data_IF_694654402894
#
_entry.id   IF_694654402894
#
_cell.length_a   1.000
_cell.length_b   1.000
_cell.length_c   1.000
_cell.angle_alpha   90.00
_cell.angle_beta   90.00
_cell.angle_gamma   90.00
#
_symmetry.space_group_name_H-M   'P 1'
#
loop_
_entity.id
_entity.type
_entity.pdbx_description
1 polymer ?
#
# COMPACT_ATOMS: atom_id res chain seq x y z
N UNK A 1 1.25 4.50 15.37
CA UNK A 1 2.48 3.75 15.65
C UNK A 1 3.60 3.82 15.75
N UNK A 2 5.04 3.55 16.38
CA UNK A 2 6.44 3.91 16.65
C UNK A 2 6.60 2.59 16.31
N UNK A 3 7.70 1.60 15.82
CA UNK A 3 8.00 0.57 16.02
C UNK A 3 9.34 0.69 15.59
N UNK A 4 10.52 -0.01 16.66
CA UNK A 4 11.90 0.03 15.95
C UNK A 4 12.12 -1.53 15.30
N UNK A 5 13.13 -1.41 14.40
CA UNK A 5 13.11 -2.74 13.39
C UNK A 5 13.82 -3.78 14.34
N UNK A 6 14.80 -3.35 15.38
CA UNK A 6 15.70 -4.47 15.99
C UNK A 6 14.58 -4.61 17.39
N UNK A 7 14.14 -4.41 17.98
CA UNK A 7 13.24 -4.06 19.58
C UNK A 7 13.89 -3.68 20.57
N UNK A 8 15.65 -3.12 20.06
CA UNK A 8 16.38 -2.99 20.92
C UNK A 8 16.48 -1.01 21.19
N UNK A 9 16.49 -0.66 22.19
CA UNK A 9 16.53 0.67 23.13
C UNK A 9 15.20 1.03 22.96
N UNK A 10 15.24 2.55 23.14
CA UNK A 10 13.92 3.39 23.51
C UNK A 10 13.91 4.17 22.42
N UNK A 11 12.38 4.12 22.29
CA UNK A 11 12.09 5.10 21.49
C UNK A 11 11.49 6.44 21.88
N UNK A 12 12.31 7.54 21.19
CA UNK A 12 11.88 9.20 21.72
C UNK A 12 11.14 9.74 20.61
N UNK A 13 10.80 10.36 20.59
CA UNK A 13 9.63 11.65 19.36
C UNK A 13 9.39 13.25 20.29
N UNK A 14 9.30 13.69 18.87
CA UNK A 14 8.97 15.35 18.98
C UNK A 14 8.00 14.84 18.21
N UNK A 15 6.99 16.35 18.27
CA UNK A 15 5.60 16.70 17.60
C UNK A 15 5.96 18.26 17.23
N UNK A 16 7.13 18.41 17.33
CA UNK A 16 7.43 20.34 16.98
C UNK A 16 8.78 20.44 15.82
N UNK A 17 8.88 19.46 15.75
CA UNK A 17 10.06 19.00 14.27
C UNK A 17 11.74 19.33 14.68
N UNK A 18 11.65 19.18 16.05
CA UNK A 18 12.87 19.61 16.77
C UNK A 18 13.43 17.86 16.62
N UNK A 19 14.60 17.44 16.42
CA UNK A 19 15.60 16.37 16.73
C UNK A 19 15.29 15.91 18.01
N UNK A 20 14.67 14.76 17.85
CA UNK A 20 14.43 13.93 19.80
C UNK A 20 16.09 13.50 19.75
N UNK A 21 15.77 13.57 21.64
CA UNK A 21 17.00 13.25 22.52
C UNK A 21 16.90 12.41 23.45
N UNK A 22 17.42 12.28 24.16
CA UNK A 22 17.16 11.26 25.59
C UNK A 22 16.37 11.40 26.41
N UNK A 23 16.25 13.31 25.90
CA UNK A 23 15.40 13.85 27.35
C UNK A 23 13.94 13.98 26.66
N UNK A 24 13.99 13.81 25.28
CA UNK A 24 12.41 14.11 24.51
C UNK A 24 11.26 12.76 25.57
N UNK A 25 9.86 12.82 25.22
CA UNK A 25 9.14 12.08 25.25
C UNK A 25 9.48 10.78 24.58
N UNK A 26 9.31 9.66 25.54
CA UNK A 26 9.44 8.17 25.08
C UNK A 26 8.29 7.62 24.77
N UNK A 27 8.41 7.07 23.67
CA UNK A 27 7.27 6.19 23.45
C UNK A 27 6.89 5.08 24.19
N UNK A 28 5.91 4.64 24.58
CA UNK A 28 5.21 3.33 25.51
C UNK A 28 3.86 3.15 24.78
N UNK A 29 3.11 3.77 24.18
CA UNK A 29 1.82 3.13 23.72
C UNK A 29 1.97 4.26 22.64
N UNK A 30 0.29 3.86 21.06
CA UNK A 30 -0.03 4.79 20.59
C UNK A 30 -0.78 5.42 21.15
N UNK A 31 -0.41 6.91 20.12
CA UNK A 31 -0.90 7.75 20.50
C UNK A 31 -1.89 8.61 19.30
N UNK A 32 -2.68 9.99 19.56
CA UNK A 32 -3.07 10.48 18.60
C UNK A 32 -2.87 11.81 17.86
N UNK A 33 -2.39 12.30 16.80
CA UNK A 33 -1.46 13.63 16.78
C UNK A 33 -2.98 14.37 15.97
N UNK A 34 -2.91 15.42 16.09
CA UNK A 34 -3.97 16.33 15.20
C UNK A 34 -3.25 16.54 13.92
N UNK A 35 -3.43 16.61 13.04
CA UNK A 35 -2.76 16.67 11.79
C UNK A 35 -3.45 18.40 11.46
N UNK A 36 -2.12 19.24 10.45
CA UNK A 36 -0.87 18.73 9.87
C UNK A 36 0.14 18.18 11.49
N UNK A 37 1.05 17.44 11.36
CA UNK A 37 2.04 16.81 12.35
C UNK A 37 3.44 16.80 11.71
N UNK A 38 4.38 16.65 12.52
CA UNK A 38 5.57 16.64 11.90
C UNK A 38 5.87 15.79 13.05
N UNK A 39 6.05 14.12 12.61
CA UNK A 39 6.83 13.10 13.67
C UNK A 39 8.13 13.02 13.28
N UNK A 40 8.87 13.32 14.11
CA UNK A 40 10.49 12.66 14.61
C UNK A 40 10.78 12.17 15.39
N UNK A 41 11.05 10.62 15.64
CA UNK A 41 11.51 9.74 16.56
C UNK A 41 12.76 8.93 16.39
N UNK A 42 13.60 8.67 17.65
CA UNK A 42 14.63 8.18 17.18
C UNK A 42 15.23 7.26 18.43
N UNK A 43 15.56 5.91 18.33
CA UNK A 43 15.95 4.82 18.57
C UNK A 43 17.14 5.33 20.02
N UNK A 44 17.02 5.11 21.11
CA UNK A 44 18.58 5.26 22.37
C UNK A 44 19.06 3.92 22.80
N UNK A 45 20.03 4.07 22.79
CA UNK A 45 20.62 3.02 24.16
C UNK A 45 20.15 3.60 25.58
N UNK A 46 20.31 2.90 26.47
CA UNK A 46 20.39 3.13 27.89
C UNK A 46 21.38 4.28 28.50
N UNK A 47 22.63 4.25 27.96
CA UNK A 47 23.49 5.25 27.75
C UNK A 47 23.21 7.17 27.76
N UNK A 48 21.85 6.27 26.54
CA UNK A 48 21.27 7.95 26.03
C UNK A 48 21.86 7.94 24.55
N UNK A 49 23.13 6.89 24.16
CA UNK A 49 23.53 7.07 22.58
C UNK A 49 22.77 6.80 21.47
N UNK A 50 22.62 7.47 20.76
CA UNK A 50 22.02 7.26 19.17
C UNK A 50 22.18 5.89 18.53
N UNK A 51 21.33 4.85 18.46
CA UNK A 51 21.11 4.11 17.78
C UNK A 51 21.14 4.16 16.48
N UNK A 52 20.32 4.83 15.67
CA UNK A 52 20.28 5.40 14.17
C UNK A 52 19.88 6.75 14.17
N UNK A 53 20.48 7.06 13.10
CA UNK A 53 19.56 8.26 12.59
C UNK A 53 18.05 8.52 12.88
N UNK A 54 17.86 10.11 13.61
CA UNK A 54 16.05 10.18 13.25
C UNK A 54 15.51 9.90 12.31
N UNK A 55 14.10 9.15 12.17
CA UNK A 55 13.44 9.36 11.25
C UNK A 55 12.35 10.60 11.26
N UNK A 56 12.25 11.03 10.30
CA UNK A 56 10.99 11.69 10.50
C UNK A 56 10.36 11.60 9.20
N UNK A 57 8.27 12.18 9.79
CA UNK A 57 7.05 11.83 9.48
C UNK A 57 6.23 12.55 9.23
N UNK A 58 6.20 13.64 8.04
CA UNK A 58 5.10 14.54 7.78
C UNK A 58 3.81 14.06 7.98
N UNK A 59 2.71 13.86 8.80
CA UNK A 59 1.62 13.58 8.53
C UNK A 59 0.30 14.81 7.76
N UNK A 60 0.00 14.53 6.89
CA UNK A 60 -1.67 15.47 6.35
C UNK A 60 -2.37 14.74 5.78
N UNK A 61 -3.97 15.52 5.80
CA UNK A 61 -4.92 14.89 5.49
C UNK A 61 -4.40 14.28 3.66
N UNK A 62 -4.10 14.88 3.47
CA UNK A 62 -3.68 14.55 1.89
C UNK A 62 -2.80 13.14 1.76
N UNK A 63 -2.06 13.42 2.80
CA UNK A 63 -0.83 12.51 2.63
C UNK A 63 -1.64 11.06 3.49
N UNK A 64 -2.37 10.50 4.10
CA UNK A 64 -3.01 9.62 4.28
C UNK A 64 -4.27 9.49 4.05
N UNK A 65 -4.60 9.91 2.63
CA UNK A 65 -5.50 9.48 1.48
C UNK A 65 -4.58 9.24 0.44
N UNK A 66 -3.02 9.35 0.51
CA UNK A 66 -2.41 9.03 -0.66
C UNK A 66 -1.10 8.07 0.22
N UNK A 67 -1.04 6.66 -0.75
CA UNK A 67 -0.26 5.20 -0.01
C UNK A 67 0.58 4.95 -1.25
N UNK A 68 1.50 4.81 -0.99
CA UNK A 68 2.80 3.87 -1.92
C UNK A 68 2.06 2.32 -2.08
N UNK A 69 1.72 1.47 -3.02
CA UNK A 69 1.34 0.17 -2.50
C UNK A 69 2.46 -1.00 -2.39
N UNK A 70 3.85 -0.67 -2.00
CA UNK A 70 4.75 -1.41 -1.38
C UNK A 70 3.80 -1.30 -0.01
N UNK A 71 3.28 -0.20 0.45
CA UNK A 71 2.97 -0.14 2.07
C UNK A 71 1.60 -0.46 2.42
N UNK A 72 1.18 -1.18 0.99
CA UNK A 72 -0.40 -1.28 1.94
C UNK A 72 0.16 -3.05 2.23
N UNK A 73 -0.70 -3.42 2.90
CA UNK A 73 -0.48 -5.21 3.87
C UNK A 73 -1.29 -5.62 2.38
N UNK A 74 -0.88 -7.10 2.52
CA UNK A 74 -1.66 -7.63 1.96
C UNK A 74 -3.20 -8.44 2.84
N UNK A 75 -4.18 -9.26 2.22
CA UNK A 75 -4.84 -9.71 3.07
C UNK A 75 -4.74 -10.84 3.95
N UNK A 76 -5.28 -11.06 5.12
CA UNK A 76 -4.89 -11.89 6.10
C UNK A 76 -4.71 -13.31 5.46
N UNK A 77 -4.11 -14.10 6.10
CA UNK A 77 -4.00 -15.89 5.32
C UNK A 77 -2.55 -15.69 4.02
N UNK A 78 -1.77 -14.47 3.83
CA UNK A 78 -1.13 -14.86 3.16
C UNK A 78 0.20 -13.75 3.00
N UNK A 79 0.77 -13.79 3.61
CA UNK A 79 2.50 -13.16 3.79
C UNK A 79 3.47 -13.17 2.95
N UNK A 80 3.10 -14.16 1.70
CA UNK A 80 4.10 -14.36 0.82
C UNK A 80 4.28 -13.22 -0.14
N UNK A 81 5.23 -12.38 -0.20
CA UNK A 81 5.61 -11.86 -1.03
C UNK A 81 6.72 -11.85 -1.54
N UNK A 82 6.47 -12.14 -3.17
CA UNK A 82 7.79 -11.88 -4.45
C UNK A 82 8.30 -10.80 -5.04
N UNK A 83 9.41 -10.14 -4.88
CA UNK A 83 9.99 -9.48 -5.20
C UNK A 83 10.27 -9.40 -6.86
N UNK A 84 9.80 -8.14 -7.56
CA UNK A 84 9.81 -7.91 -8.88
C UNK A 84 9.69 -7.22 -9.72
N UNK A 85 10.68 -7.08 -10.76
CA UNK A 85 11.05 -5.84 -11.23
C UNK A 85 10.19 -5.96 -12.24
N UNK A 86 9.89 -4.72 -13.00
CA UNK A 86 9.44 -4.39 -14.57
C UNK A 86 9.86 -5.17 -15.66
N UNK A 87 11.41 -4.97 -15.79
CA UNK A 87 12.17 -5.67 -16.85
C UNK A 87 13.25 -6.24 -15.67
N UNK A 88 13.40 -7.18 -16.36
CA UNK A 88 14.71 -7.92 -15.94
C UNK A 88 16.04 -8.03 -15.88
N UNK A 89 16.24 -6.99 -15.84
CA UNK A 89 17.86 -6.41 -16.26
C UNK A 89 18.39 -5.78 -14.66
N UNK A 90 19.88 -6.28 -14.52
CA UNK A 90 19.96 -6.82 -13.16
C UNK A 90 21.23 -5.27 -13.07
N UNK A 91 20.84 -4.41 -13.53
CA UNK A 91 21.65 -2.87 -13.88
C UNK A 91 20.30 -1.89 -13.36
N UNK A 92 19.48 -2.56 -13.89
CA UNK A 92 18.45 -1.25 -13.09
C UNK A 92 17.90 -0.64 -12.54
N UNK A 93 18.01 0.84 -12.04
CA UNK A 93 17.52 1.67 -11.41
C UNK A 93 16.19 1.53 -10.76
N UNK A 94 15.13 0.85 -11.47
CA UNK A 94 13.72 0.53 -11.72
C UNK A 94 13.02 0.15 -10.33
N UNK A 95 12.09 0.83 -9.95
CA UNK A 95 11.39 -0.11 -8.61
C UNK A 95 11.42 -1.42 -8.37
N UNK A 96 11.33 -1.80 -7.01
CA UNK A 96 11.30 -3.04 -6.93
C UNK A 96 9.77 -3.32 -6.58
N UNK A 97 8.57 -4.25 -6.95
CA UNK A 97 7.44 -4.70 -6.17
C UNK A 97 7.47 -5.59 -5.45
N UNK A 98 6.79 -5.81 -4.57
CA UNK A 98 6.44 -6.66 -3.42
C UNK A 98 5.16 -6.99 -4.25
N UNK A 99 4.80 -8.21 -4.86
CA UNK A 99 3.71 -8.95 -4.92
C UNK A 99 3.38 -10.12 -4.40
N UNK A 100 2.21 -10.46 -3.98
CA UNK A 100 1.64 -12.12 -3.56
C UNK A 100 1.07 -12.31 -4.78
N UNK A 101 1.81 -13.62 -5.26
CA UNK A 101 1.80 -14.23 -6.11
C UNK A 101 0.69 -15.06 -6.13
N UNK A 102 0.04 -15.75 -5.27
CA UNK A 102 -1.08 -16.68 -4.79
C UNK A 102 -2.35 -15.80 -4.34
N UNK A 103 -2.32 -14.49 -4.21
CA UNK A 103 -3.68 -13.60 -4.08
C UNK A 103 -3.36 -12.05 -4.17
N UNK A 104 -3.97 -11.74 -5.14
CA UNK A 104 -3.40 -10.48 -5.47
C UNK A 104 -4.28 -9.04 -4.94
N UNK A 105 -4.39 -9.26 -3.70
CA UNK A 105 -5.26 -8.46 -2.40
C UNK A 105 -4.19 -7.86 -1.45
N UNK A 106 -4.69 -6.72 -2.12
CA UNK A 106 -4.22 -5.25 -0.98
C UNK A 106 -5.35 -4.32 -0.24
N UNK A 107 -4.81 -4.18 0.89
CA UNK A 107 -5.69 -3.26 2.37
C UNK A 107 -5.47 -2.00 2.23
N UNK A 108 -5.82 -0.89 1.40
CA UNK A 108 -5.63 0.34 2.03
C UNK A 108 -6.44 0.51 3.75
N UNK A 109 -5.84 1.14 4.24
CA UNK A 109 -6.16 1.07 5.94
C UNK A 109 -7.35 1.80 5.41
N UNK A 110 -7.94 1.78 7.09
CA UNK A 110 -9.19 2.50 7.45
C UNK A 110 -9.08 3.70 7.78
N UNK A 111 -9.61 4.63 7.09
CA UNK A 111 -9.11 6.23 6.58
C UNK A 111 -10.77 6.95 6.69
N UNK A 112 -10.94 8.25 7.28
CA UNK A 112 -12.11 9.39 7.13
C UNK A 112 -12.31 9.29 5.49
N UNK A 113 -13.68 8.92 5.05
CA UNK A 113 -14.18 8.80 3.71
C UNK A 113 -15.03 9.90 3.44
N UNK A 114 -15.76 10.54 4.43
CA UNK A 114 -15.89 11.76 3.80
C UNK A 114 -15.48 12.84 3.18
N UNK A 115 -16.71 12.80 1.85
CA UNK A 115 -16.01 13.78 0.46
C UNK A 115 -15.26 13.20 -0.17
N UNK A 116 -14.47 11.66 -0.03
CA UNK A 116 -13.70 10.91 -1.08
C UNK A 116 -14.84 10.66 -2.01
N UNK A 117 -15.08 11.03 -2.99
CA UNK A 117 -15.53 10.90 -4.74
C UNK A 117 -14.93 9.93 -5.43
N UNK A 118 -13.65 10.04 -5.48
CA UNK A 118 -12.84 9.25 -6.15
C UNK A 118 -11.55 8.49 -5.14
N UNK A 119 -10.92 7.09 -6.68
CA UNK A 119 -10.07 6.60 -6.21
C UNK A 119 -8.86 6.88 -7.63
N UNK A 120 -7.63 7.29 -7.47
CA UNK A 120 -6.87 6.79 -8.36
C UNK A 120 -5.60 6.14 -8.03
N UNK A 121 -5.66 5.24 -8.87
CA UNK A 121 -3.99 4.17 -8.91
C UNK A 121 -3.52 4.44 -9.71
N UNK A 122 -2.21 4.67 -9.64
CA UNK A 122 -1.07 4.23 -10.35
C UNK A 122 -0.13 2.88 -10.30
N UNK A 123 -0.82 2.10 -11.25
CA UNK A 123 -0.55 0.54 -11.15
C UNK A 123 0.72 0.00 -12.51
N UNK A 124 1.45 -0.76 -12.35
CA UNK A 124 2.29 -1.72 -13.00
C UNK A 124 2.28 -2.74 -13.62
N UNK A 125 2.30 -3.43 -14.91
CA UNK A 125 2.20 -4.57 -15.08
C UNK A 125 3.74 -5.27 -15.12
N UNK A 126 3.94 -6.82 -14.46
CA UNK A 126 5.34 -7.09 -14.35
C UNK A 126 5.10 -8.55 -15.17
N UNK A 127 6.66 -8.57 -15.28
CA UNK A 127 6.38 -10.29 -16.09
C UNK A 127 6.29 -11.10 -15.32
N UNK A 128 5.88 -12.25 -15.42
CA UNK A 128 5.55 -13.69 -14.95
C UNK A 128 6.68 -14.09 -15.53
N UNK A 129 8.26 -14.04 -15.14
CA UNK A 129 8.92 -15.03 -15.36
C UNK A 129 9.52 -16.46 -14.53
N UNK A 130 8.28 -16.55 -14.16
CA UNK A 130 8.38 -18.17 -12.74
C UNK A 130 7.46 -18.97 -13.55
N UNK A 131 7.45 -20.15 -12.74
CA UNK A 131 6.22 -20.91 -12.87
C UNK A 131 6.06 -21.71 -11.53
N UNK A 132 5.09 -21.61 -11.32
CA UNK A 132 4.49 -22.17 -10.12
C UNK A 132 4.08 -23.74 -10.25
N UNK A 133 4.65 -24.69 -9.68
CA UNK A 133 4.68 -25.89 -9.83
C UNK A 133 3.57 -26.33 -8.70
N UNK A 134 4.03 -27.20 -8.13
CA UNK A 134 2.47 -27.96 -6.87
C UNK A 134 2.06 -26.91 -6.71
N UNK A 135 2.45 -25.14 -5.97
CA UNK A 135 1.80 -23.88 -5.54
C UNK A 135 0.82 -23.82 -6.48
N UNK A 136 0.56 -23.63 -7.70
CA UNK A 136 -0.38 -23.47 -8.36
C UNK A 136 -1.45 -23.51 -8.33
N UNK A 137 -2.10 -24.28 -7.66
CA UNK A 137 -3.17 -25.00 -6.40
C UNK A 137 -3.72 -23.50 -5.72
N UNK A 138 -2.40 -23.17 -5.48
CA UNK A 138 -2.89 -21.76 -4.02
C UNK A 138 -3.36 -20.26 -5.06
N UNK A 139 -3.29 -20.59 -6.11
CA UNK A 139 -3.41 -19.25 -6.49
C UNK A 139 -4.74 -19.22 -6.73
N UNK A 140 -5.57 -18.01 -6.15
CA UNK A 140 -6.63 -17.59 -5.76
C UNK A 140 -6.97 -16.98 -7.12
N UNK A 141 -7.87 -17.78 -8.06
CA UNK A 141 -8.48 -17.36 -9.20
C UNK A 141 -9.88 -16.74 -8.74
N UNK A 142 -10.20 -15.53 -9.80
CA UNK A 142 -11.30 -14.87 -9.17
C UNK A 142 -11.86 -14.33 -10.78
N UNK A 143 -13.32 -14.51 -10.94
CA UNK A 143 -14.21 -13.69 -11.79
C UNK A 143 -13.96 -13.19 -12.19
N UNK A 144 -13.90 -12.44 -13.25
CA UNK A 144 -13.36 -11.38 -14.20
C UNK A 144 -14.34 -11.45 -15.11
N UNK A 145 -15.21 -9.64 -15.46
CA UNK A 145 -15.91 -9.31 -16.73
C UNK A 145 -15.52 -8.91 -17.98
N UNK A 146 -14.01 -8.82 -17.92
CA UNK A 146 -13.22 -8.27 -18.81
C UNK A 146 -12.25 -9.33 -19.38
N UNK A 147 -11.87 -9.38 -20.68
CA UNK A 147 -10.85 -9.94 -21.43
C UNK A 147 -9.66 -10.35 -20.19
N UNK A 148 -9.25 -8.76 -19.42
CA UNK A 148 -8.00 -9.20 -18.95
C UNK A 148 -8.32 -8.38 -17.58
N UNK A 149 -9.07 -9.00 -16.87
CA UNK A 149 -9.47 -8.79 -15.72
C UNK A 149 -9.95 -7.07 -15.21
N UNK A 150 -9.77 -7.04 -13.88
CA UNK A 150 -9.69 -5.70 -13.58
C UNK A 150 -8.89 -5.43 -12.21
N UNK A 151 -9.30 -4.24 -11.66
CA UNK A 151 -8.95 -3.85 -10.43
C UNK A 151 -10.71 -3.64 -9.74
N UNK A 152 -11.10 -4.59 -9.09
CA UNK A 152 -11.78 -4.34 -8.07
C UNK A 152 -11.50 -3.81 -6.64
N UNK A 153 -12.18 -2.77 -6.00
CA UNK A 153 -12.34 -1.95 -5.23
C UNK A 153 -13.63 -2.27 -4.41
N UNK A 154 -13.04 -2.84 -3.03
CA UNK A 154 -14.58 -3.47 -1.97
C UNK A 154 -14.25 -2.54 -0.74
N UNK A 155 -15.25 -2.28 -0.05
CA UNK A 155 -15.58 -2.00 1.06
C UNK A 155 -15.00 -2.99 2.26
N UNK A 156 -14.24 -2.07 2.86
CA UNK A 156 -13.91 -2.74 4.41
C UNK A 156 -12.80 -4.19 4.24
N UNK A 157 -13.54 -5.22 3.38
CA UNK A 157 -13.64 -6.30 3.54
C UNK A 157 -13.07 -6.76 2.20
N UNK A 158 -12.35 -8.21 1.28
CA UNK A 158 -12.71 -8.47 -0.39
C UNK A 158 -13.72 -9.16 -0.55
N UNK A 159 -14.62 -9.51 0.63
CA UNK A 159 -15.57 -9.89 0.37
C UNK A 159 -16.53 -8.87 0.67
N UNK A 160 -16.68 -7.70 0.81
CA UNK A 160 -17.42 -6.33 1.32
C UNK A 160 -18.44 -6.12 -0.42
N UNK A 161 -18.81 -5.05 -0.24
CA UNK A 161 -19.87 -4.28 -1.23
C UNK A 161 -18.60 -3.84 -2.19
N UNK A 162 -18.97 -4.15 -3.73
CA UNK A 162 -17.70 -3.60 -4.54
C UNK A 162 -18.25 -1.77 -4.57
N UNK A 163 -17.26 -1.29 -4.72
CA UNK A 163 -17.24 0.40 -4.92
C UNK A 163 -16.98 0.73 -6.14
N UNK A 164 -16.14 0.06 -6.60
CA UNK A 164 -15.42 0.23 -8.01
C UNK A 164 -14.91 -0.82 -8.97
N UNK A 165 -14.99 -1.17 -10.12
CA UNK A 165 -14.13 -2.30 -11.05
C UNK A 165 -13.93 -1.50 -12.29
N UNK A 166 -12.52 -1.41 -12.08
CA UNK A 166 -11.50 -0.57 -13.06
C UNK A 166 -11.13 -1.86 -14.16
N UNK A 167 -11.29 -1.83 -15.53
CA UNK A 167 -10.70 -2.77 -16.54
C UNK A 167 -9.10 -2.78 -16.55
N UNK A 168 -8.72 -3.47 -16.41
CA UNK A 168 -7.24 -3.92 -16.79
C UNK A 168 -6.98 -3.95 -18.60
N UNK A 169 -6.10 -2.78 -19.03
CA UNK A 169 -5.74 -2.60 -20.89
C UNK A 169 -4.65 -3.67 -20.83
N UNK A 170 -5.10 -3.45 -22.35
CA UNK A 170 -4.58 -4.66 -22.76
C UNK A 170 -3.03 -4.78 -23.01
N UNK A 171 -2.55 -5.84 -22.30
CA UNK A 171 -0.67 -5.70 -22.46
C UNK A 171 -0.17 -5.76 -23.61
N UNK A 172 -0.78 -5.99 -24.86
CA UNK A 172 -0.03 -5.83 -26.02
C UNK A 172 -0.21 -4.39 -26.23
N UNK A 173 -1.28 -3.61 -26.00
CA UNK A 173 -1.21 -2.27 -26.46
C UNK A 173 -1.17 -0.94 -25.83
N UNK A 174 -0.60 -1.63 -24.31
CA UNK A 174 -0.63 -0.37 -23.28
C UNK A 174 0.88 -0.53 -23.02
N UNK A 175 1.11 0.91 -22.01
CA UNK A 175 1.97 1.01 -21.47
C UNK A 175 2.21 -0.09 -20.07
N UNK A 176 3.53 -0.55 -19.65
CA UNK A 176 3.56 -1.33 -18.41
C UNK A 176 3.59 -0.84 -17.32
N UNK A 177 3.40 0.87 -17.17
CA UNK A 177 2.53 1.77 -16.07
C UNK A 177 1.76 2.55 -16.62
N UNK A 178 0.65 2.48 -15.85
CA UNK A 178 -0.80 2.95 -16.86
C UNK A 178 -1.74 3.45 -15.05
N UNK A 179 -2.32 4.05 -15.40
CA UNK A 179 -3.26 4.70 -14.39
C UNK A 179 -4.66 3.93 -14.77
N UNK A 180 -5.58 3.96 -13.52
CA UNK A 180 -6.81 3.34 -13.10
C UNK A 180 -7.36 4.38 -12.04
N UNK A 181 -8.56 5.08 -12.87
CA UNK A 181 -9.47 6.44 -12.53
C UNK A 181 -11.00 5.56 -11.81
N UNK A 182 -11.49 5.45 -10.78
CA UNK A 182 -12.91 5.08 -10.89
C UNK A 182 -13.51 6.30 -9.54
N UNK A 183 -14.88 6.85 -9.83
CA UNK A 183 -15.37 7.01 -9.20
C UNK A 183 -16.32 6.53 -7.68
N UNK A 184 -16.25 6.43 -6.84
CA UNK A 184 -16.46 5.91 -5.87
C UNK A 184 -17.69 6.27 -5.18
N UNK A 185 -18.65 5.52 -5.05
CA UNK A 185 -20.15 6.07 -4.33
C UNK A 185 -19.78 6.67 -2.87
N UNK A 186 -20.40 7.32 -2.63
CA UNK A 186 -20.41 8.36 -1.12
C UNK A 186 -20.41 7.39 0.08
N UNK A 187 -19.09 7.68 0.63
CA UNK A 187 -19.22 7.02 2.64
C UNK A 187 -18.93 7.76 3.34
N UNK A 188 -19.32 7.35 4.61
CA UNK A 188 -19.38 8.46 5.29
C UNK A 188 -18.74 7.26 6.64
N UNK A 189 -18.22 8.77 7.36
CA UNK A 189 -16.77 7.61 8.58
C UNK A 189 -15.70 7.05 8.22
N UNK A 190 -15.39 6.41 9.02
CA UNK A 190 -14.52 5.26 8.47
C UNK A 190 -14.11 3.95 7.82
N UNK A 191 -13.92 3.67 7.00
CA UNK A 191 -13.70 2.89 5.92
C UNK A 191 -12.26 2.25 5.55
N UNK A 192 -12.04 0.71 4.81
CA UNK A 192 -10.76 0.58 4.82
C UNK A 192 -11.07 0.63 3.17
N UNK A 193 -10.39 0.11 1.91
CA UNK A 193 -10.86 -0.63 1.40
C UNK A 193 -9.87 -1.76 0.99
N UNK A 194 -10.19 -3.01 0.52
CA UNK A 194 -10.37 -3.96 -0.09
C UNK A 194 -9.35 -4.00 -1.91
N UNK A 195 -8.23 -3.90 -2.17
CA UNK A 195 -8.18 -3.78 -3.55
C UNK A 195 -7.19 -5.14 -4.38
N UNK A 196 -8.26 -5.72 -5.39
CA UNK A 196 -7.99 -7.21 -5.66
C UNK A 196 -7.98 -6.69 -7.62
N UNK A 197 -6.65 -7.63 -7.77
CA UNK A 197 -6.89 -7.58 -9.39
C UNK A 197 -7.61 -8.77 -9.88
N UNK A 198 -8.24 -9.24 -10.99
CA UNK A 198 -8.84 -10.20 -11.19
C UNK A 198 -8.06 -11.12 -12.28
N UNK A 199 -7.32 -10.35 -12.62
CA UNK A 199 -6.68 -10.70 -14.02
C UNK A 199 -6.21 -12.38 -14.62
N UNK A 200 -6.28 -12.79 -15.14
CA UNK A 200 -6.46 -14.10 -15.81
C UNK A 200 -5.31 -15.21 -15.31
N UNK A 201 -4.95 -15.97 -14.58
CA UNK A 201 -4.24 -16.50 -13.82
C UNK A 201 -2.51 -16.82 -14.98
N UNK A 202 -2.88 -17.07 -15.82
CA UNK A 202 -1.96 -16.98 -17.10
C UNK A 202 -1.36 -15.91 -17.63
N UNK A 203 -2.28 -14.84 -17.50
CA UNK A 203 -1.95 -13.18 -17.30
C UNK A 203 -0.38 -12.71 -16.90
N UNK A 204 -0.27 -11.68 -17.36
CA UNK A 204 1.12 -11.03 -16.48
C UNK A 204 0.38 -10.26 -14.72
N UNK A 205 1.44 -10.38 -14.01
CA UNK A 205 1.45 -10.27 -12.87
C UNK A 205 0.84 -8.86 -12.59
N UNK A 206 0.07 -8.07 -11.83
CA UNK A 206 0.26 -6.38 -11.52
C UNK A 206 0.33 -6.00 -10.16
N UNK A 207 0.98 -5.13 -9.51
CA UNK A 207 1.41 -4.53 -8.47
C UNK A 207 0.70 -3.13 -8.70
N UNK A 208 -0.13 -2.73 -7.46
CA UNK A 208 -0.14 -1.06 -6.95
C UNK A 208 0.82 -0.20 -6.88
N UNK A 209 1.60 0.82 -7.54
CA UNK A 209 2.45 1.52 -7.45
C UNK A 209 2.13 2.56 -6.42
N UNK A 210 0.99 2.99 -6.56
CA UNK A 210 0.31 3.99 -5.63
C UNK A 210 -1.31 4.22 -5.78
N UNK A 211 -1.82 4.21 -4.58
CA UNK A 211 -3.55 4.63 -4.37
C UNK A 211 -3.60 5.51 -3.53
N UNK A 212 -4.18 6.70 -4.30
CA UNK A 212 -4.85 7.76 -3.34
C UNK A 212 -6.30 8.09 -3.30
N UNK A 213 -6.95 8.91 -2.57
CA UNK A 213 -8.16 9.22 -2.54
C UNK A 213 -8.58 10.31 -2.62
N UNK A 214 -9.42 10.92 -3.38
CA UNK A 214 -9.80 11.95 -3.58
C UNK A 214 -11.42 12.68 -3.47
N UNK A 215 -11.29 13.38 -3.97
CA UNK A 215 -12.87 14.50 -4.81
C UNK A 215 -12.65 13.81 -5.93
N UNK A 216 -13.97 13.40 -6.60
CA UNK A 216 -13.85 13.58 -8.16
C UNK A 216 -13.77 15.10 -8.71
N UNK A 217 -12.58 15.43 -9.97
CA UNK A 217 -12.92 16.50 -10.66
C UNK A 217 -14.14 16.31 -11.38
N UNK A 218 -15.10 17.82 -11.27
CA UNK A 218 -16.46 17.73 -12.04
C UNK A 218 -15.59 18.16 -13.35
#
# INVERSE_FOLDING_TARGET
TLASQTGFGAIHYTLDDSVPTPASPRYEAPFNVTLPATVRAGSFAADGSALAAPRQRVLSHAGLLSLAGNTLPNCPGSDFRLRVQPTPDATSTQPVYAVNVFDSCQLFPATRMDGVTAIHVDAVRLPRNFALAHEQKLVVSRPHATPFGELVVHADRCDGPVLASMPLPDPAHSSRRFKLDAVLPAQTGEHGLCLVYTAPIEGPIYALEKVSLGAAER
#
